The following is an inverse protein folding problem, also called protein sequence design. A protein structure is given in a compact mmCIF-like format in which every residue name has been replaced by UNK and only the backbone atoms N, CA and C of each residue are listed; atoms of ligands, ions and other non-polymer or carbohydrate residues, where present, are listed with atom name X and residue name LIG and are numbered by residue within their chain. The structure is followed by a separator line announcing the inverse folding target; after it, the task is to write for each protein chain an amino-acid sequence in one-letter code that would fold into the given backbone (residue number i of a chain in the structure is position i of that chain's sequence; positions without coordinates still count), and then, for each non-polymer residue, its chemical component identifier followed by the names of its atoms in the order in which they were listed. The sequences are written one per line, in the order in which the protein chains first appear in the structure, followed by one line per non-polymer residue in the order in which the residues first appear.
data_IF_880910278988
#
_entry.id   IF_880910278988
#
_cell.length_a   1.000
_cell.length_b   1.000
_cell.length_c   1.000
_cell.angle_alpha   90.00
_cell.angle_beta   90.00
_cell.angle_gamma   90.00
#
_symmetry.space_group_name_H-M   'P 1'
#
loop_
_entity.id
_entity.type
_entity.pdbx_description
1 polymer ?
#
# COMPACT_ATOMS: atom_id res chain seq x y z
N UNK A 1 -7.09 -21.14 9.20
CA UNK A 1 -7.20 -19.59 8.63
C UNK A 1 -5.41 -19.33 9.35
N UNK A 2 -4.90 -19.19 8.97
CA UNK A 2 -3.53 -18.65 9.19
C UNK A 2 -2.92 -16.97 9.37
N UNK A 3 -2.04 -16.47 10.72
CA UNK A 3 -2.54 -15.02 10.45
C UNK A 3 -1.54 -14.24 9.21
N UNK A 4 -2.04 -13.00 8.62
CA UNK A 4 -1.99 -12.85 7.42
C UNK A 4 -0.06 -12.35 7.19
N UNK A 5 0.82 -11.67 8.05
CA UNK A 5 2.61 -12.31 8.08
C UNK A 5 2.60 -13.86 7.93
N UNK A 6 1.91 -14.61 8.01
CA UNK A 6 2.48 -15.71 7.54
C UNK A 6 1.70 -16.57 6.52
N UNK A 7 1.34 -15.75 5.93
CA UNK A 7 0.39 -16.10 5.19
C UNK A 7 1.49 -16.85 3.17
N UNK A 8 2.79 -16.24 2.77
CA UNK A 8 3.65 -16.37 1.84
C UNK A 8 4.16 -17.88 2.36
N UNK A 9 4.50 -18.07 3.71
CA UNK A 9 5.32 -19.16 4.25
C UNK A 9 4.12 -20.26 3.84
N UNK A 10 2.80 -20.30 4.35
CA UNK A 10 1.31 -21.01 4.96
C UNK A 10 1.61 -21.75 2.84
N UNK A 11 1.54 -20.81 2.63
CA UNK A 11 1.20 -21.03 0.97
C UNK A 11 2.80 -21.43 0.08
N UNK A 12 4.11 -21.80 0.41
CA UNK A 12 4.73 -21.74 0.06
C UNK A 12 4.77 -23.45 0.75
N UNK A 13 4.83 -23.25 1.86
CA UNK A 13 4.78 -24.83 2.46
C UNK A 13 3.90 -26.03 1.91
N UNK A 14 2.49 -25.60 1.23
CA UNK A 14 1.58 -26.30 0.75
C UNK A 14 0.41 -26.24 1.95
N UNK A 15 0.68 -25.89 3.05
CA UNK A 15 -0.58 -25.95 4.07
C UNK A 15 -1.49 -25.35 3.36
N UNK A 16 -1.48 -24.16 2.92
CA UNK A 16 -2.39 -23.33 1.92
C UNK A 16 -2.50 -23.65 0.48
N UNK A 17 -3.32 -23.90 -0.84
CA UNK A 17 -3.30 -24.12 -1.86
C UNK A 17 -2.91 -22.79 -2.69
N UNK A 18 -3.52 -21.48 -2.21
CA UNK A 18 -3.45 -20.38 -2.82
C UNK A 18 -3.56 -19.36 -1.58
N UNK A 19 -3.37 -17.70 -1.39
CA UNK A 19 -4.17 -16.93 -0.90
C UNK A 19 -3.90 -15.87 -1.51
N UNK A 20 -4.50 -14.64 -0.28
CA UNK A 20 -4.52 -13.13 -0.84
C UNK A 20 -4.15 -12.27 -0.08
N UNK A 21 -3.29 -11.46 -0.60
CA UNK A 21 -2.27 -10.68 0.60
C UNK A 21 -1.97 -8.99 0.20
N UNK A 22 -0.59 -8.77 0.83
CA UNK A 22 -0.07 -7.45 0.33
C UNK A 22 1.17 -8.09 0.52
N UNK A 23 2.32 -7.99 -1.02
CA UNK A 23 3.75 -7.83 -1.05
C UNK A 23 4.84 -7.41 0.49
N UNK A 24 4.24 -6.44 0.90
CA UNK A 24 4.97 -5.43 1.91
C UNK A 24 4.65 -5.92 2.98
N UNK A 25 3.75 -6.65 3.27
CA UNK A 25 3.66 -7.52 4.82
C UNK A 25 4.39 -9.10 4.91
N UNK A 26 5.73 -8.90 3.56
CA UNK A 26 6.09 -9.77 3.75
C UNK A 26 8.04 -9.30 4.15
N UNK A 27 8.00 -7.83 4.39
CA UNK A 27 9.34 -7.23 4.84
C UNK A 27 10.47 -7.87 5.39
N UNK A 28 10.04 -8.25 6.53
CA UNK A 28 10.70 -8.60 7.64
C UNK A 28 11.44 -10.27 7.21
N UNK A 29 11.10 -10.81 6.18
CA UNK A 29 12.05 -11.29 5.37
C UNK A 29 12.99 -11.44 4.29
N UNK A 30 12.59 -9.86 3.42
CA UNK A 30 13.30 -9.66 2.44
C UNK A 30 12.82 -8.20 2.90
N UNK A 31 13.33 -7.04 3.12
CA UNK A 31 13.15 -5.46 3.03
C UNK A 31 12.83 -5.07 1.24
N UNK A 32 13.45 -5.41 0.52
CA UNK A 32 13.07 -5.27 -0.58
C UNK A 32 11.39 -5.44 -1.19
N UNK A 33 11.02 -6.87 -1.07
CA UNK A 33 9.41 -6.95 -0.57
C UNK A 33 8.19 -5.77 -0.48
N UNK A 34 9.06 -4.89 0.20
CA UNK A 34 8.45 -3.45 0.80
C UNK A 34 8.28 -2.36 0.08
N UNK A 35 8.81 -2.66 -1.25
CA UNK A 35 8.69 -1.54 -2.30
C UNK A 35 7.87 -2.01 -3.44
N UNK A 36 7.10 -3.07 -3.12
CA UNK A 36 5.59 -3.11 -3.76
C UNK A 36 4.43 -2.47 -3.44
N UNK A 37 4.48 -1.93 -2.40
CA UNK A 37 3.32 -0.97 -1.62
C UNK A 37 4.08 0.37 -0.79
N UNK A 38 5.14 0.14 0.23
CA UNK A 38 6.02 1.20 0.66
C UNK A 38 6.29 2.46 -0.13
N UNK A 39 6.29 3.57 0.56
CA UNK A 39 7.00 5.04 0.23
C UNK A 39 6.20 5.63 -1.21
N UNK A 40 6.67 6.60 -1.24
CA UNK A 40 6.55 7.40 -2.77
C UNK A 40 6.19 7.22 -3.93
N UNK A 41 6.69 5.75 -4.21
CA UNK A 41 6.85 4.70 -5.73
C UNK A 41 7.69 6.05 -6.67
N UNK A 42 8.23 6.95 -6.29
CA UNK A 42 9.02 7.73 -7.63
C UNK A 42 7.89 8.69 -8.22
N UNK A 43 6.56 9.17 -8.00
CA UNK A 43 5.26 9.70 -7.93
C UNK A 43 4.40 8.81 -8.84
N UNK A 44 4.85 7.26 -9.34
CA UNK A 44 4.16 6.28 -9.54
C UNK A 44 2.71 6.18 -9.24
N UNK A 45 1.63 5.91 -9.36
CA UNK A 45 0.61 6.00 -9.16
C UNK A 45 0.41 4.76 -9.22
N UNK A 46 -0.80 4.02 -8.71
CA UNK A 46 -0.90 1.97 -8.18
C UNK A 46 -0.83 1.65 -9.84
N UNK A 47 -1.59 2.07 -11.08
CA UNK A 47 -1.52 1.66 -12.30
C UNK A 47 -0.27 1.71 -12.59
N UNK A 48 0.80 2.33 -12.77
CA UNK A 48 1.75 3.02 -13.07
C UNK A 48 2.51 1.75 -12.13
N UNK A 49 2.47 1.00 -10.91
CA UNK A 49 3.12 0.53 -10.32
C UNK A 49 2.78 -1.26 -10.70
N UNK A 50 1.83 -0.91 -11.15
CA UNK A 50 1.17 -2.66 -11.80
C UNK A 50 1.65 -2.55 -13.35
N UNK A 51 2.13 -1.29 -14.08
CA UNK A 51 2.87 -1.31 -15.60
C UNK A 51 3.77 -2.00 -15.22
N UNK A 52 4.74 -0.91 -14.52
CA UNK A 52 6.10 -1.48 -13.77
C UNK A 52 6.16 -3.36 -13.36
N UNK A 53 5.44 -3.62 -12.76
CA UNK A 53 5.66 -4.79 -12.37
C UNK A 53 5.00 -6.24 -13.43
N UNK A 54 4.30 -5.69 -14.06
CA UNK A 54 4.00 -6.97 -15.21
C UNK A 54 4.92 -6.01 -17.02
N UNK A 55 5.56 -5.38 -16.83
CA UNK A 55 6.45 -4.49 -18.27
C UNK A 55 7.35 -4.07 -17.53
N UNK A 56 7.44 -3.58 -16.44
CA UNK A 56 8.59 -3.17 -16.13
C UNK A 56 9.91 -3.89 -15.81
N UNK A 57 9.93 -5.38 -15.32
CA UNK A 57 10.88 -5.94 -15.18
C UNK A 57 10.25 -6.50 -13.48
N UNK A 58 9.37 -6.06 -13.09
CA UNK A 58 8.82 -5.88 -11.26
C UNK A 58 8.51 -7.31 -11.32
N UNK A 59 7.68 -8.26 -12.44
CA UNK A 59 7.66 -9.62 -11.44
C UNK A 59 8.65 -10.39 -11.75
N UNK A 60 9.66 -10.27 -12.53
CA UNK A 60 10.98 -11.02 -12.56
C UNK A 60 11.89 -11.09 -10.78
N UNK A 61 11.59 -9.73 -10.89
CA UNK A 61 12.35 -9.11 -9.06
C UNK A 61 11.77 -9.79 -8.13
N UNK A 62 10.46 -9.88 -8.11
CA UNK A 62 9.91 -10.50 -6.91
C UNK A 62 9.82 -11.85 -6.58
N UNK A 63 9.83 -12.43 -8.29
CA UNK A 63 10.05 -14.11 -8.36
C UNK A 63 11.69 -14.42 -8.26
N UNK A 64 12.51 -13.69 -8.25
CA UNK A 64 14.30 -13.88 -7.65
C UNK A 64 14.03 -13.32 -6.27
N UNK A 65 13.32 -12.65 -6.05
CA UNK A 65 13.67 -12.25 -4.30
C UNK A 65 13.11 -14.01 -3.50
N UNK A 66 11.96 -14.50 -4.26
CA UNK A 66 11.20 -15.20 -3.49
C UNK A 66 12.05 -16.52 -3.18
N UNK A 67 12.35 -16.90 -4.53
CA UNK A 67 13.70 -17.94 -5.20
C UNK A 67 14.51 -17.91 -3.92
N UNK A 68 14.91 -16.29 -3.37
CA UNK A 68 16.14 -16.16 -2.88
C UNK A 68 15.72 -17.35 -1.34
N UNK A 69 14.59 -16.86 -0.74
CA UNK A 69 13.77 -16.77 0.19
C UNK A 69 13.71 -18.77 0.44
N UNK A 70 14.30 -19.32 -0.64
CA UNK A 70 13.23 -20.77 -0.92
C UNK A 70 11.72 -20.91 -1.17
N UNK A 71 10.90 -19.90 -0.85
CA UNK A 71 9.82 -19.77 -0.72
C UNK A 71 9.33 -20.02 -2.73
N UNK A 72 8.89 -20.97 -2.82
CA UNK A 72 8.27 -22.06 -4.43
C UNK A 72 6.92 -21.53 -4.13
N UNK A 73 6.71 -20.56 -4.73
CA UNK A 73 5.17 -20.04 -4.76
C UNK A 73 5.12 -19.01 -6.36
N UNK A 74 4.00 -19.35 -6.58
CA UNK A 74 3.43 -18.58 -7.95
C UNK A 74 2.78 -17.14 -7.93
N UNK A 75 3.20 -15.85 -8.01
CA UNK A 75 2.52 -14.70 -7.54
C UNK A 75 1.86 -13.76 -8.57
N UNK A 76 0.92 -13.17 -8.32
CA UNK A 76 0.17 -12.08 -9.09
C UNK A 76 0.25 -10.78 -8.29
N UNK A 77 0.62 -9.91 -9.13
CA UNK A 77 -0.23 -8.62 -8.49
C UNK A 77 -1.34 -8.30 -9.15
N UNK A 78 -2.11 -7.60 -8.22
CA UNK A 78 -3.54 -7.20 -8.75
C UNK A 78 -4.08 -6.24 -7.94
N UNK A 79 -5.35 -5.45 -8.21
CA UNK A 79 -6.45 -4.73 -8.10
C UNK A 79 -5.51 -3.20 -7.44
N UNK A 80 -5.08 -2.02 -7.99
CA UNK A 80 -4.59 -1.46 -7.73
C UNK A 80 -5.41 -0.35 -6.74
N UNK A 81 -4.63 0.09 -5.39
CA UNK A 81 -5.38 0.44 -4.36
C UNK A 81 -5.16 2.28 -4.19
N UNK A 82 -5.98 2.76 -4.14
CA UNK A 82 -5.77 4.19 -4.17
C UNK A 82 -4.89 4.54 -2.82
N UNK A 83 -3.93 6.21 -3.01
CA UNK A 83 -2.95 6.24 -2.04
C UNK A 83 -3.89 5.93 -0.54
N UNK A 84 -3.33 5.91 0.26
CA UNK A 84 -3.56 5.64 2.01
C UNK A 84 -4.08 7.05 2.24
N UNK A 85 -4.76 6.92 3.58
CA UNK A 85 -4.39 8.19 4.07
C UNK A 85 -3.34 8.30 4.75
N UNK A 86 -3.22 9.54 5.48
CA UNK A 86 -1.42 9.16 6.56
C UNK A 86 -2.23 8.38 8.13
N UNK A 87 -3.66 8.43 8.28
CA UNK A 87 -3.69 7.38 8.89
C UNK A 87 -4.90 8.21 9.71
N UNK A 88 -5.66 7.11 10.83
CA UNK A 88 -6.65 7.63 12.12
C UNK A 88 -6.17 8.00 12.92
N UNK A 89 -6.55 9.21 13.90
CA UNK A 89 -6.19 9.96 14.37
C UNK A 89 -7.26 10.78 15.64
N UNK A 90 -6.80 10.10 17.08
CA UNK A 90 -7.98 11.32 18.28
C UNK A 90 -7.93 12.65 18.16
N UNK A 91 -6.92 12.98 17.65
CA UNK A 91 -7.06 14.63 17.40
C UNK A 91 -5.77 14.66 15.71
N UNK A 92 -6.33 15.44 15.30
CA UNK A 92 -5.48 15.92 13.69
C UNK A 92 -3.81 16.09 13.99
N UNK A 93 -3.18 16.08 13.57
CA UNK A 93 -1.54 16.62 13.60
C UNK A 93 -1.34 17.65 12.44
N UNK A 94 -0.87 18.88 13.29
CA UNK A 94 -0.96 19.88 12.02
C UNK A 94 0.71 20.41 11.78
N UNK A 95 1.45 19.74 12.17
CA UNK A 95 2.91 19.52 12.09
C UNK A 95 3.67 18.18 12.33
N UNK A 96 4.73 17.96 12.03
CA UNK A 96 5.38 16.75 11.67
C UNK A 96 6.33 16.77 13.27
N UNK A 97 6.29 17.67 14.10
CA UNK A 97 6.39 17.18 15.44
C UNK A 97 5.49 17.05 16.09
N UNK A 98 3.90 17.06 16.15
CA UNK A 98 2.99 16.14 16.71
C UNK A 98 2.92 15.08 16.47
N UNK A 99 3.82 14.23 15.43
CA UNK A 99 3.61 12.97 15.34
C UNK A 99 4.78 12.74 16.46
N UNK A 100 5.59 13.32 16.70
CA UNK A 100 6.65 12.49 17.75
C UNK A 100 5.98 11.78 18.90
N UNK A 101 6.55 10.68 19.02
CA UNK A 101 6.24 9.47 20.49
C UNK A 101 4.59 9.18 20.43
N UNK A 102 3.46 9.77 19.22
CA UNK A 102 2.51 9.13 19.23
C UNK A 102 2.98 7.71 18.86
N UNK A 103 2.24 6.13 19.62
CA UNK A 103 1.70 4.94 19.47
C UNK A 103 1.00 4.96 18.49
N UNK A 104 1.88 4.61 16.74
CA UNK A 104 0.86 4.39 15.25
C UNK A 104 1.53 3.19 15.09
N UNK A 105 0.04 2.92 14.47
CA UNK A 105 0.57 1.39 13.89
C UNK A 105 0.36 2.00 12.05
N UNK A 106 2.03 0.99 11.65
CA UNK A 106 1.47 0.80 10.66
C UNK A 106 2.74 -0.03 9.84
N UNK A 107 3.05 -0.45 8.73
CA UNK A 107 3.34 -1.98 8.28
C UNK A 107 4.52 -1.69 6.99
N UNK A 108 5.81 -2.37 6.82
CA UNK A 108 6.43 -2.23 5.50
C UNK A 108 7.67 -1.51 6.48
N UNK A 109 8.20 -0.64 4.90
CA UNK A 109 9.25 0.35 5.01
C UNK A 109 8.41 2.00 5.80
N UNK A 110 7.40 1.90 5.84
CA UNK A 110 6.57 3.04 6.85
C UNK A 110 7.33 3.23 8.21
N UNK A 111 7.21 1.44 8.73
CA UNK A 111 8.10 1.22 9.87
C UNK A 111 9.12 2.35 10.19
N UNK A 112 10.28 2.27 9.11
CA UNK A 112 11.79 2.96 9.19
C UNK A 112 11.12 4.20 8.95
N UNK A 113 10.25 4.71 8.02
CA UNK A 113 10.35 6.10 7.61
C UNK A 113 10.21 6.58 8.76
N UNK A 114 8.57 6.25 9.60
CA UNK A 114 7.75 6.71 10.79
C UNK A 114 9.35 7.08 11.50
N UNK A 115 9.44 6.29 12.36
CA UNK A 115 10.75 5.42 13.31
C UNK A 115 11.77 6.73 13.03
N UNK A 116 12.57 7.31 11.95
CA UNK A 116 13.68 8.58 11.84
C UNK A 116 12.73 9.51 12.23
N UNK A 117 11.29 9.39 12.01
CA UNK A 117 10.56 10.80 12.00
C UNK A 117 9.99 10.90 13.50
N UNK A 118 10.73 9.91 14.72
CA UNK A 118 10.84 9.97 15.88
C UNK A 118 9.13 9.58 16.15
N UNK A 119 8.03 8.84 15.73
CA UNK A 119 7.04 8.48 15.71
C UNK A 119 6.79 6.56 16.45
N UNK A 120 6.50 6.54 17.33
CA UNK A 120 6.58 4.93 18.24
C UNK A 120 5.68 3.84 17.48
N UNK A 121 6.53 3.25 16.58
CA UNK A 121 5.58 2.63 15.58
C UNK A 121 5.11 1.28 16.32
N UNK A 122 4.18 0.35 15.90
CA UNK A 122 3.74 -0.94 15.89
C UNK A 122 3.24 -1.50 15.33
N UNK A 123 3.68 -2.59 14.45
CA UNK A 123 3.31 -3.23 13.52
C UNK A 123 2.15 -4.22 14.33
N UNK A 124 0.94 -4.28 13.57
CA UNK A 124 -0.32 -4.77 14.16
C UNK A 124 -1.34 -5.02 12.41
N UNK A 125 -1.04 -6.62 12.34
CA UNK A 125 -2.08 -7.15 11.32
C UNK A 125 -3.75 -6.00 11.37
N UNK A 126 -4.20 -6.33 9.96
CA UNK A 126 -5.53 -5.39 10.03
C UNK A 126 -6.79 -5.57 11.00
N UNK A 127 -6.71 -6.69 11.16
CA UNK A 127 -7.79 -7.04 12.43
C UNK A 127 -8.14 -6.70 13.71
N UNK A 128 -6.53 -6.26 14.02
CA UNK A 128 -5.93 -6.47 15.23
C UNK A 128 -6.09 -4.45 15.67
N UNK A 129 -6.01 -3.66 14.50
CA UNK A 129 -6.02 -2.09 14.88
C UNK A 129 -6.94 -1.46 15.19
N UNK A 130 -7.91 -1.38 15.37
CA UNK A 130 -9.24 -1.34 15.29
C UNK A 130 -9.58 -1.68 17.37
N UNK A 131 -9.66 -2.55 17.67
CA UNK A 131 -8.56 -3.38 19.58
C UNK A 131 -8.03 -2.57 20.10
N UNK A 132 -6.98 -2.09 19.16
CA UNK A 132 -5.87 -1.74 20.07
C UNK A 132 -6.15 0.13 19.65
N UNK A 133 -6.87 0.69 19.07
CA UNK A 133 -7.25 1.70 19.05
C UNK A 133 -8.15 2.08 20.47
N UNK A 134 -8.92 1.17 20.38
CA UNK A 134 -10.26 1.53 21.23
C UNK A 134 -9.52 1.43 22.35
N UNK A 135 -8.50 0.21 22.59
CA UNK A 135 -8.14 0.23 24.38
C UNK A 135 -7.03 1.19 24.51
N UNK A 136 -6.41 1.97 23.46
CA UNK A 136 -5.72 2.97 23.93
C UNK A 136 -4.12 2.53 23.72
N UNK A 137 -4.04 0.98 23.54
CA UNK A 137 -2.35 0.62 23.26
C UNK A 137 -1.63 1.19 21.86
N UNK A 138 -2.29 1.87 20.91
CA UNK A 138 -2.11 3.12 19.98
C UNK A 138 -2.88 3.90 20.04
N UNK A 139 -2.62 5.14 19.47
CA UNK A 139 -2.92 6.66 19.51
C UNK A 139 -3.19 6.97 17.81
N UNK A 140 -2.52 6.55 16.99
CA UNK A 140 -3.69 6.63 15.52
C UNK A 140 -2.81 5.33 15.07
N UNK A 141 -3.56 5.29 13.36
CA UNK A 141 -3.47 3.99 12.84
C UNK A 141 -3.71 4.55 11.52
N UNK A 142 -2.74 3.77 10.56
CA UNK A 142 -3.14 3.45 9.04
C UNK A 142 -3.78 2.31 8.78
N UNK A 143 -4.59 1.96 8.16
CA UNK A 143 -4.59 0.70 7.19
C UNK A 143 -4.91 0.73 5.54
N UNK A 144 -5.97 1.28 5.08
CA UNK A 144 -5.86 1.17 3.79
C UNK A 144 -6.87 2.53 3.07
N UNK A 145 -7.92 2.42 2.72
CA UNK A 145 -8.78 3.39 2.05
C UNK A 145 -10.32 3.06 2.52
N UNK A 146 -11.56 4.26 2.68
CA UNK A 146 -12.49 4.44 2.78
C UNK A 146 -13.27 3.41 3.20
N UNK A 147 -13.28 2.31 2.26
CA UNK A 147 -14.52 1.12 2.21
C UNK A 147 -13.97 0.25 3.30
N UNK A 148 -12.53 -0.27 3.10
CA UNK A 148 -12.23 -1.31 3.98
C UNK A 148 -11.73 -0.45 5.51
N UNK A 149 -11.58 0.82 5.86
CA UNK A 149 -11.53 1.34 7.38
C UNK A 149 -12.89 1.85 7.45
N UNK A 150 -13.69 1.99 7.23
CA UNK A 150 -15.27 1.98 7.40
C UNK A 150 -15.61 0.44 7.82
N UNK A 151 -15.61 -0.47 7.17
CA UNK A 151 -16.14 -2.10 7.19
C UNK A 151 -15.01 -2.42 8.77
N UNK A 152 -13.55 -1.89 8.67
CA UNK A 152 -13.20 -2.41 10.27
C UNK A 152 -13.49 -1.46 11.25
N UNK A 153 -14.34 -0.45 11.38
CA UNK A 153 -15.00 0.08 12.52
C UNK A 153 -14.02 1.37 12.98
N UNK A 154 -13.00 2.12 12.20
CA UNK A 154 -12.46 2.99 12.44
C UNK A 154 -12.62 4.15 12.99
N UNK A 155 -14.21 4.27 12.23
CA UNK A 155 -15.19 5.77 12.47
C UNK A 155 -15.64 5.62 13.76
N UNK A 156 -15.84 4.13 14.45
CA UNK A 156 -15.87 3.99 16.45
C UNK A 156 -15.16 4.55 17.18
N UNK A 157 -13.60 4.60 16.63
CA UNK A 157 -12.48 4.66 18.02
C UNK A 157 -12.01 5.71 17.66
N UNK A 158 -12.13 6.26 16.04
CA UNK A 158 -11.19 7.64 15.82
C UNK A 158 -12.12 8.77 15.16
N UNK A 159 -12.25 9.69 15.11
CA UNK A 159 -13.12 10.50 14.60
C UNK A 159 -12.24 11.76 13.17
N UNK A 160 -10.89 11.24 13.01
CA UNK A 160 -9.94 12.61 12.28
C UNK A 160 -9.15 11.42 11.34
N UNK A 161 -9.71 11.41 10.54
CA UNK A 161 -9.16 11.01 9.04
C UNK A 161 -7.85 11.74 8.34
N UNK A 162 -6.05 11.75 8.32
CA UNK A 162 -5.48 12.54 7.68
C UNK A 162 -5.02 11.88 6.16
N UNK A 163 -5.91 12.68 5.49
CA UNK A 163 -5.83 12.20 3.97
C UNK A 163 -3.92 12.30 3.31
N UNK A 164 -3.55 11.83 2.40
CA UNK A 164 -2.79 11.95 1.58
C UNK A 164 -1.28 11.62 2.61
N UNK A 165 -0.76 11.06 2.24
CA UNK A 165 0.71 10.44 2.63
C UNK A 165 1.60 9.63 1.58
N UNK A 166 3.17 9.78 1.28
CA UNK A 166 4.17 9.09 0.39
C UNK A 166 4.49 7.84 1.57
N UNK A 167 3.46 7.37 2.69
CA UNK A 167 4.11 6.37 3.26
C UNK A 167 3.64 5.02 2.65
N UNK A 168 2.54 5.39 1.99
CA UNK A 168 2.03 3.94 0.99
C UNK A 168 0.99 4.74 0.25
N UNK A 169 1.67 5.55 -1.05
CA UNK A 169 1.13 6.62 -2.25
C UNK A 169 0.48 5.15 -3.05
N UNK A 170 1.37 4.10 -3.70
CA UNK A 170 0.56 3.07 -4.42
C UNK A 170 1.04 1.75 -4.16
N UNK A 171 0.03 1.01 -3.78
CA UNK A 171 0.25 -0.38 -3.30
C UNK A 171 -0.82 -1.20 -3.99
N UNK A 172 -0.47 -2.43 -4.17
CA UNK A 172 -1.46 -3.49 -4.77
C UNK A 172 -2.06 -4.61 -4.10
N UNK A 173 -2.64 -5.38 -4.23
CA UNK A 173 -2.65 -6.63 -3.73
C UNK A 173 -2.30 -7.78 -4.58
N UNK A 174 -1.83 -8.71 -4.09
CA UNK A 174 -1.01 -10.05 -4.08
C UNK A 174 -2.09 -11.27 -4.08
N UNK A 175 -2.29 -12.32 -5.27
CA UNK A 175 -2.27 -13.43 -5.19
C UNK A 175 -1.08 -14.70 -5.27
N UNK A 176 -1.30 -15.46 -4.02
CA UNK A 176 -0.23 -16.52 -4.22
C UNK A 176 -0.79 -17.48 -4.31
N UNK A 177 0.18 -18.47 -5.14
CA UNK A 177 -0.20 -19.88 -5.15
C UNK A 177 0.66 -20.73 -4.84
N UNK A 178 0.85 -21.88 -4.18
CA UNK A 178 1.19 -23.02 -4.06
C UNK A 178 2.41 -23.61 -4.77
N UNK A 179 3.41 -23.18 -5.70
CA UNK A 179 4.14 -23.37 -6.54
C UNK A 179 3.71 -25.08 -7.27
N UNK A 180 4.55 -25.77 -6.45
CA UNK A 180 4.03 -27.07 -7.10
C UNK A 180 3.01 -27.67 -7.76
N UNK A 181 1.71 -26.85 -6.79
CA UNK A 181 0.63 -26.85 -6.83
C UNK A 181 -0.27 -26.58 -8.25
N UNK A 182 0.57 -25.49 -8.81
CA UNK A 182 -0.05 -24.60 -9.78
C UNK A 182 0.50 -24.93 -11.25
N UNK A 183 1.72 -25.17 -11.08
CA UNK A 183 2.57 -25.96 -12.49
C UNK A 183 1.87 -27.11 -12.31
N UNK A 184 1.16 -28.13 -11.54
CA UNK A 184 1.01 -29.71 -12.01
C UNK A 184 -0.66 -29.05 -12.69
N UNK A 185 -0.87 -27.93 -12.91
CA UNK A 185 -2.49 -27.37 -13.08
C UNK A 185 -2.25 -27.94 -15.11
N UNK A 186 -2.84 -27.84 -16.06
CA UNK A 186 -2.45 -28.15 -17.11
C UNK A 186 -2.77 -27.07 -17.95
N UNK A 187 -1.94 -26.88 -18.61
CA UNK A 187 -1.93 -25.27 -19.50
C UNK A 187 -2.93 -24.35 -19.51
N UNK A 188 -4.21 -25.47 -20.11
CA UNK A 188 -5.31 -24.10 -20.23
C UNK A 188 -5.77 -23.33 -19.44
N UNK A 189 -5.68 -24.45 -18.04
CA UNK A 189 -6.19 -24.02 -16.88
C UNK A 189 -5.05 -22.92 -15.91
N UNK A 190 -3.67 -22.79 -16.42
CA UNK A 190 -2.83 -22.01 -15.81
C UNK A 190 -3.15 -20.29 -16.70
N UNK A 191 -3.47 -20.82 -18.32
CA UNK A 191 -3.61 -19.63 -18.83
C UNK A 191 -5.15 -18.90 -18.22
N UNK A 192 -6.35 -19.47 -17.81
CA UNK A 192 -7.45 -19.20 -16.98
C UNK A 192 -7.09 -18.11 -15.80
N UNK A 193 -6.12 -19.08 -15.27
CA UNK A 193 -5.92 -17.78 -13.65
C UNK A 193 -5.25 -16.56 -13.94
N UNK A 194 -4.68 -17.04 -15.01
CA UNK A 194 -3.63 -15.46 -15.71
C UNK A 194 -4.57 -14.56 -16.04
N UNK A 195 -5.79 -14.68 -16.89
CA UNK A 195 -6.32 -14.01 -17.44
C UNK A 195 -7.88 -13.94 -16.52
N UNK A 196 -8.14 -14.44 -15.62
CA UNK A 196 -8.89 -14.09 -14.06
C UNK A 196 -8.92 -13.54 -13.46
N UNK A 197 -6.89 -13.35 -13.27
CA UNK A 197 -6.16 -12.42 -11.89
C UNK A 197 -6.31 -10.73 -12.97
N UNK A 198 -6.16 -10.55 -14.33
CA UNK A 198 -6.11 -9.56 -14.92
C UNK A 198 -7.38 -8.84 -14.84
N UNK A 199 -8.56 -9.86 -15.23
CA UNK A 199 -9.86 -9.44 -15.17
C UNK A 199 -10.45 -8.77 -13.88
N UNK A 200 -10.03 -9.49 -12.83
CA UNK A 200 -10.35 -9.38 -11.59
C UNK A 200 -9.64 -7.99 -11.01
N UNK A 201 -8.70 -7.81 -11.36
CA UNK A 201 -7.81 -6.54 -11.17
C UNK A 201 -8.63 -5.06 -12.13
N UNK A 202 -8.97 -5.33 -12.87
CA UNK A 202 -9.67 -4.11 -13.41
C UNK A 202 -10.81 -4.01 -13.05
N UNK A 203 -11.59 -5.04 -12.28
CA UNK A 203 -12.67 -4.50 -12.20
C UNK A 203 -12.86 -4.51 -10.34
N UNK A 204 -11.82 -4.66 -9.76
CA UNK A 204 -11.66 -4.37 -8.70
C UNK A 204 -11.35 -2.83 -8.92
N UNK A 205 -10.26 -2.35 -9.64
CA UNK A 205 -9.79 -1.07 -9.65
C UNK A 205 -11.59 -0.25 -9.66
N UNK A 206 -12.59 -0.37 -10.64
CA UNK A 206 -13.36 0.43 -10.96
C UNK A 206 -14.05 0.55 -9.88
N UNK A 207 -14.60 -0.91 -9.57
CA UNK A 207 -15.47 -1.29 -7.96
C UNK A 207 -14.66 -0.36 -6.82
N UNK A 208 -13.65 -0.15 -6.50
CA UNK A 208 -12.67 0.77 -5.53
C UNK A 208 -13.24 1.81 -5.90
N UNK A 209 -13.27 2.67 -6.96
CA UNK A 209 -13.62 4.11 -7.31
C UNK A 209 -15.38 4.05 -6.65
N UNK A 210 -15.91 3.73 -7.45
CA UNK A 210 -17.40 3.65 -6.61
C UNK A 210 -17.89 3.49 -5.27
N UNK A 211 -17.28 2.29 -4.57
CA UNK A 211 -17.19 2.03 -3.20
C UNK A 211 -16.60 2.93 -2.52
N UNK A 212 -15.53 3.18 -2.83
CA UNK A 212 -14.42 4.45 -1.64
C UNK A 212 -15.15 6.16 -1.80
N UNK A 213 -16.04 6.53 -3.23
CA UNK A 213 -16.22 7.55 -2.83
C UNK A 213 -17.89 7.60 -1.94
N UNK A 214 -18.41 6.17 -2.11
CA UNK A 214 -19.75 6.21 -1.34
C UNK A 214 -19.66 6.17 0.11
N UNK A 215 -18.56 5.39 0.32
CA UNK A 215 -18.23 5.08 1.45
C UNK A 215 -17.02 6.24 2.43
N UNK A 216 -16.82 7.26 1.79
CA UNK A 216 -16.85 7.91 2.20
C UNK A 216 -17.83 9.56 2.48
N UNK A 217 -18.59 9.48 1.55
CA UNK A 217 -19.66 10.39 1.91
C UNK A 217 -20.32 9.68 3.15
N UNK A 218 -20.74 8.20 3.41
CA UNK A 218 -20.99 7.87 4.83
C UNK A 218 -20.54 7.96 6.05
N UNK A 219 -19.21 7.79 5.70
CA UNK A 219 -17.92 8.36 6.81
C UNK A 219 -18.31 9.81 7.24
N UNK A 220 -18.47 10.79 6.33
CA UNK A 220 -18.41 12.38 7.03
C UNK A 220 -19.94 12.33 7.43
N UNK A 221 -21.21 11.64 6.87
CA UNK A 221 -22.30 11.61 7.76
C UNK A 221 -22.20 10.99 9.28
N UNK A 222 -21.28 9.81 9.29
CA UNK A 222 -20.88 9.21 10.85
C UNK A 222 -19.94 9.94 11.63
N UNK A 223 -19.84 11.06 10.97
CA UNK A 223 -19.22 12.98 11.85
C UNK A 223 -17.41 12.46 12.00
N UNK A 224 -17.27 11.63 10.86
CA UNK A 224 -15.84 11.65 10.53
C UNK A 224 -14.99 12.86 10.23
N UNK A 225 -13.85 13.54 10.76
CA UNK A 225 -13.58 15.01 10.02
C UNK A 225 -12.25 14.70 8.85
N UNK A 226 -12.50 15.26 7.87
CA UNK A 226 -11.04 14.82 6.71
C UNK A 226 -10.37 15.73 6.98
N UNK A 227 -8.94 16.17 6.91
CA UNK A 227 -8.20 16.91 6.95
C UNK A 227 -6.89 16.62 5.74
N UNK A 228 -6.55 17.44 4.88
CA UNK A 228 -5.49 17.41 4.30
C UNK A 228 -4.25 17.59 4.80
N UNK A 229 -3.30 16.24 4.72
CA UNK A 229 -2.14 16.13 4.98
C UNK A 229 -1.32 17.18 5.22
N UNK A 230 -0.60 18.13 6.18
CA UNK A 230 0.12 19.46 5.75
C UNK A 230 1.50 19.29 5.07
N UNK A 231 1.09 20.04 3.91
CA UNK A 231 2.76 19.76 3.15
C UNK A 231 4.02 19.47 4.00
N UNK A 232 4.54 19.99 5.06
CA UNK A 232 5.43 19.60 5.89
C UNK A 232 5.72 18.30 6.43
N UNK A 233 4.00 17.44 6.76
CA UNK A 233 4.26 16.43 7.19
C UNK A 233 5.16 15.63 5.44
N UNK A 234 4.47 16.13 4.47
CA UNK A 234 4.86 15.28 3.45
C UNK A 234 6.16 15.19 2.77
N UNK A 235 6.87 16.56 3.38
CA UNK A 235 8.35 16.86 2.84
C UNK A 235 8.89 16.45 3.67
N UNK A 236 8.47 16.09 5.46
CA UNK A 236 9.42 15.10 5.95
C UNK A 236 9.28 13.91 5.59
N UNK A 237 8.01 13.22 5.30
CA UNK A 237 8.38 11.66 5.09
C UNK A 237 8.93 11.31 3.98
N UNK A 238 8.99 12.36 2.48
CA UNK A 238 9.88 12.26 1.68
C UNK A 238 11.66 12.12 2.24
N UNK A 239 12.10 13.45 3.34
CA UNK A 239 13.35 13.54 3.61
C UNK A 239 13.69 11.60 4.38
N UNK A 240 12.72 11.79 5.13
CA UNK A 240 12.94 10.11 5.54
C UNK A 240 12.57 8.70 4.92
N UNK A 241 12.15 8.76 4.05
CA UNK A 241 12.46 7.88 2.81
C UNK A 241 13.98 8.07 2.59
N UNK A 242 14.20 8.99 1.66
CA UNK A 242 15.74 8.85 1.43
C UNK A 242 16.52 8.43 2.25
N UNK A 243 16.36 8.98 3.47
CA UNK A 243 17.72 8.02 4.04
C UNK A 243 17.16 6.48 4.47
N UNK A 244 15.97 5.71 4.31
CA UNK A 244 15.58 5.02 4.23
C UNK A 244 15.91 4.48 3.28
N UNK A 245 15.44 4.66 2.03
CA UNK A 245 16.09 3.71 1.18
C UNK A 245 18.06 3.76 0.82
N UNK A 246 18.85 4.79 1.08
CA UNK A 246 19.97 4.91 1.27
C UNK A 246 20.22 3.76 2.26
N UNK A 247 19.84 3.59 3.25
CA UNK A 247 20.36 2.61 4.49
C UNK A 247 19.83 1.13 3.72
N UNK A 248 18.78 1.10 3.20
CA UNK A 248 18.41 0.00 2.61
C UNK A 248 18.90 -0.60 1.58
N UNK A 249 19.47 0.52 0.80
CA UNK A 249 20.05 -0.15 -0.90
C UNK A 249 21.71 -0.48 0.06
N UNK A 250 22.43 0.04 0.98
CA UNK A 250 23.90 -0.59 1.47
C UNK A 250 23.60 -1.81 1.97
N UNK A 251 22.39 -1.91 2.46
CA UNK A 251 22.53 -3.88 3.44
C UNK A 251 21.92 -4.17 2.45
N UNK A 252 20.76 -4.29 1.39
CA UNK A 252 20.52 -5.21 0.68
C UNK A 252 20.82 -4.96 -0.63
N UNK A 253 21.50 -5.69 -1.20
CA UNK A 253 21.62 -5.28 -2.97
C UNK A 253 20.60 -5.62 -4.00
N UNK A 254 19.28 -6.97 -3.05
CA UNK A 254 18.37 -7.23 -4.01
C UNK A 254 16.89 -5.89 -3.72
N UNK A 255 17.09 -5.01 -2.44
CA UNK A 255 16.75 -3.50 -2.16
C UNK A 255 16.98 -2.76 -3.42
N UNK A 256 18.10 -3.03 -3.62
CA UNK A 256 18.74 -1.70 -4.38
C UNK A 256 18.23 -1.87 -6.03
N UNK A 257 18.23 -2.95 -5.95
CA UNK A 257 17.92 -3.73 -7.83
C UNK A 257 16.37 -2.74 -8.10
N UNK A 258 15.70 -3.52 -7.22
CA UNK A 258 14.66 -3.17 -7.11
C UNK A 258 14.20 -1.88 -7.33
N UNK A 259 14.70 -0.74 -6.46
CA UNK A 259 14.78 0.66 -6.26
C UNK A 259 15.17 0.91 -7.55
N UNK A 260 16.55 1.25 -8.32
CA UNK A 260 16.87 0.83 -9.52
C UNK A 260 15.85 0.79 -10.58
N UNK A 261 15.43 -0.53 -10.86
CA UNK A 261 14.19 -0.96 -11.46
C UNK A 261 13.26 0.35 -11.36
N UNK A 262 12.31 0.39 -10.65
CA UNK A 262 11.02 1.21 -10.45
C UNK A 262 11.42 2.53 -10.43
N UNK A 263 12.95 3.09 -9.91
CA UNK A 263 13.47 4.50 -10.70
C UNK A 263 13.59 5.13 -12.07
N UNK A 264 13.87 3.71 -12.86
CA UNK A 264 14.01 3.79 -14.25
C UNK A 264 12.86 3.73 -15.21
N UNK A 265 12.12 3.02 -14.79
CA UNK A 265 10.48 3.16 -14.99
C UNK A 265 9.86 4.26 -14.97
N UNK A 266 10.17 5.48 -13.93
CA UNK A 266 8.93 5.72 -13.12
C UNK A 266 9.59 7.13 -13.96
N UNK A 267 10.84 7.35 -14.47
CA UNK A 267 11.56 8.44 -14.87
C UNK A 267 10.63 8.66 -16.22
N UNK A 268 10.55 7.66 -16.75
CA UNK A 268 10.11 7.59 -18.48
C UNK A 268 8.44 7.78 -18.38
N UNK A 269 8.16 6.81 -17.56
CA UNK A 269 6.66 6.64 -17.55
C UNK A 269 6.06 8.19 -16.37
N UNK A 270 6.77 8.51 -15.89
CA UNK A 270 5.46 9.92 -14.96
C UNK A 270 6.67 11.03 -15.61
N UNK A 271 7.47 10.91 -16.31
CA UNK A 271 7.66 11.87 -17.18
C UNK A 271 6.49 12.29 -18.56
N UNK A 272 6.17 10.87 -19.54
CA UNK A 272 5.21 11.02 -20.14
C UNK A 272 3.88 11.43 -19.66
N UNK A 273 3.66 10.48 -18.44
CA UNK A 273 2.48 10.82 -17.68
C UNK A 273 1.78 12.59 -17.25
N UNK A 274 2.86 13.14 -16.93
CA UNK A 274 3.20 14.41 -16.32
C UNK A 274 3.18 15.73 -17.53
N UNK A 275 3.46 15.49 -18.62
CA UNK A 275 3.66 15.34 -20.34
C UNK A 275 2.08 15.72 -20.90
N UNK A 276 1.64 14.54 -20.80
CA UNK A 276 0.47 14.38 -21.48
C UNK A 276 -0.91 14.66 -21.24
N UNK A 277 -1.27 14.09 -19.62
CA UNK A 277 -2.59 14.02 -18.84
C UNK A 277 -2.65 16.07 -18.64
N UNK A 278 -4.04 16.14 -18.68
CA UNK A 278 -4.35 17.81 -18.56
C UNK A 278 -4.43 17.46 -16.26
N UNK A 279 -4.58 18.64 -16.37
CA UNK A 279 -5.04 18.54 -15.07
C UNK A 279 -6.71 18.38 -14.32
N UNK A 280 -6.74 17.27 -14.26
CA UNK A 280 -7.92 16.94 -13.84
C UNK A 280 -9.02 17.37 -12.97
N UNK A 281 -7.88 17.98 -11.82
CA UNK A 281 -8.29 18.53 -10.65
C UNK A 281 -9.00 20.15 -10.96
N UNK A 282 -8.55 20.53 -12.32
CA UNK A 282 -8.56 22.29 -12.58
C UNK A 282 -10.18 21.67 -13.36
N UNK A 283 -10.47 20.92 -14.12
CA UNK A 283 -11.70 20.70 -14.62
C UNK A 283 -12.62 20.05 -13.61
N UNK A 284 -12.73 19.35 -12.52
CA UNK A 284 -13.72 19.14 -11.31
C UNK A 284 -13.81 20.43 -10.40
N UNK A 285 -12.89 21.19 -10.49
CA UNK A 285 -13.23 22.63 -9.42
C UNK A 285 -13.99 23.67 -10.60
N UNK A 286 -13.39 23.34 -11.90
CA UNK A 286 -14.19 24.48 -12.42
C UNK A 286 -16.21 23.76 -12.71
N UNK A 287 -16.26 22.82 -12.81
CA UNK A 287 -17.78 22.23 -12.37
C UNK A 287 -18.34 21.85 -11.08
N UNK A 288 -17.37 21.69 -9.97
CA UNK A 288 -17.87 21.88 -8.74
C UNK A 288 -17.59 22.60 -7.52
N UNK A 289 -16.38 23.39 -7.59
CA UNK A 289 -16.15 24.68 -6.63
C UNK A 289 -16.63 25.71 -6.47
N UNK A 290 -17.70 25.91 -7.46
CA UNK A 290 -18.44 27.31 -7.32
C UNK A 290 -20.04 27.03 -7.01
N UNK A 291 -20.03 25.88 -6.30
CA UNK A 291 -21.25 25.78 -5.67
C UNK A 291 -21.45 25.54 -4.39
N UNK A 292 -21.59 26.95 -3.86
CA UNK A 292 -21.96 27.08 -2.57
C UNK A 292 -22.86 26.16 -2.21
N UNK A 293 -23.42 25.04 -1.74
CA UNK A 293 -24.46 24.63 -1.28
C UNK A 293 -25.23 25.34 -0.10
#
# INVERSE_FOLDING_TARGET
MVPAFQLLEAVSKGTLDGGHGVIAYHYGKNSALALWGSGPAFGMDPNMVLAWHNYGGGKALVEEIYKSLNMDVVTYLYGPMPTQPLGWFKKPVAKAADMKGLKFRTVGLAVDVFTDMGVAVNPLPGGEIVPALDRGLIDAAEFNNASSDRVLGFADVAKNCMLQSFHQSAEQFEILFNGPKYRALPQELRAIVDYAVQAASADMSWKAIDRNSKDYIELKKAGVKFYKTPDAILRAQLASWDKTVAKQSAENPLFKKVLDSQRQFAERAGQWQNDYSVDLKMAYNHYFSGKKS
#
